data_IF_718156188534
#
_entry.id   IF_718156188534
#
_cell.length_a   1.000
_cell.length_b   1.000
_cell.length_c   1.000
_cell.angle_alpha   90.00
_cell.angle_beta   90.00
_cell.angle_gamma   90.00
#
_symmetry.space_group_name_H-M   'P 1'
#
loop_
_entity.id
_entity.type
_entity.pdbx_description
1 polymer ?
#
# COMPACT_ATOMS: atom_id res chain seq x y z
N UNK A 1 5.23 35.25 34.79
CA UNK A 1 5.62 35.42 36.09
C UNK A 1 4.35 35.69 36.88
N UNK A 2 3.29 35.13 37.29
CA UNK A 2 2.07 35.20 38.29
C UNK A 2 2.56 34.82 39.47
N UNK A 3 2.90 36.20 40.25
CA UNK A 3 2.65 35.89 41.83
C UNK A 3 1.23 35.54 42.66
N UNK A 4 1.51 33.75 43.17
CA UNK A 4 1.02 33.32 43.64
C UNK A 4 0.80 33.82 44.98
N UNK A 5 0.09 35.09 45.19
CA UNK A 5 -0.24 35.58 46.79
C UNK A 5 -0.92 34.10 47.57
N UNK A 6 0.00 33.64 48.06
CA UNK A 6 -0.20 32.72 49.23
C UNK A 6 -0.69 33.50 50.46
N UNK A 7 -2.21 34.19 50.09
CA UNK A 7 -2.85 34.43 51.14
C UNK A 7 -3.49 33.48 51.87
N UNK A 8 -2.28 32.99 53.43
CA UNK A 8 -2.98 32.33 54.34
C UNK A 8 -3.79 33.00 55.15
N UNK A 9 -4.85 33.76 55.08
CA UNK A 9 -5.98 34.34 55.68
C UNK A 9 -5.59 33.71 57.32
N UNK A 10 -4.95 34.56 58.30
CA UNK A 10 -5.25 34.47 59.56
C UNK A 10 -6.30 34.25 59.93
N UNK A 11 -6.77 32.44 60.18
CA UNK A 11 -7.67 32.31 61.08
C UNK A 11 -8.36 33.23 62.43
N UNK A 12 -8.50 34.43 62.16
CA UNK A 12 -9.14 34.92 63.45
C UNK A 12 -10.49 33.90 64.33
N UNK A 13 -10.25 33.00 64.87
CA UNK A 13 -11.22 32.54 65.61
C UNK A 13 -11.85 33.87 66.22
N UNK A 14 -13.17 34.66 66.58
CA UNK A 14 -13.72 35.60 66.94
C UNK A 14 -13.42 34.89 68.53
N UNK A 15 -13.48 33.81 69.16
CA UNK A 15 -13.23 33.51 70.10
C UNK A 15 -11.56 33.72 70.95
N UNK A 16 -10.96 33.77 69.83
CA UNK A 16 -9.38 34.48 69.49
C UNK A 16 -9.38 35.65 69.33
N UNK A 17 -10.18 36.55 68.93
CA UNK A 17 -10.04 37.61 69.03
C UNK A 17 -10.55 38.42 70.42
N UNK A 18 -11.85 37.72 70.86
CA UNK A 18 -12.27 37.94 72.04
C UNK A 18 -11.68 37.66 73.37
N UNK A 19 -10.71 36.51 73.12
CA UNK A 19 -9.12 36.39 74.28
C UNK A 19 -7.92 36.69 74.05
N UNK A 20 -7.79 37.50 72.96
CA UNK A 20 -6.57 38.37 72.38
C UNK A 20 -7.25 39.57 72.95
N UNK A 21 -8.25 39.96 72.99
CA UNK A 21 -9.21 41.17 73.47
C UNK A 21 -8.94 41.52 74.86
N UNK A 22 -9.12 40.21 75.53
CA UNK A 22 -9.17 39.83 77.20
C UNK A 22 -7.92 40.19 78.03
N UNK A 23 -6.87 39.77 77.09
CA UNK A 23 -5.51 39.94 77.26
C UNK A 23 -4.90 41.49 77.44
N UNK A 24 -6.02 42.44 76.58
CA UNK A 24 -5.94 43.78 76.39
C UNK A 24 -7.07 44.53 77.19
N UNK A 25 -7.31 43.94 78.01
CA UNK A 25 -8.27 44.26 79.02
C UNK A 25 -7.88 44.47 79.86
N UNK A 26 -6.73 44.62 80.49
CA UNK A 26 -6.32 44.90 81.54
C UNK A 26 -6.13 46.35 82.39
N UNK A 27 -6.87 47.11 81.31
CA UNK A 27 -7.49 48.27 82.16
C UNK A 27 -8.42 48.37 81.70
N UNK A 28 -10.01 47.62 81.82
CA UNK A 28 -11.45 48.13 81.55
C UNK A 28 -12.14 49.48 82.40
N UNK A 29 -11.60 50.58 81.90
CA UNK A 29 -12.25 51.96 81.98
C UNK A 29 -13.37 51.51 82.17
N UNK A 30 -14.10 51.99 83.62
CA UNK A 30 -15.07 51.58 84.60
C UNK A 30 -16.19 52.22 83.59
N UNK A 31 -17.17 51.60 82.59
CA UNK A 31 -17.94 52.31 82.00
C UNK A 31 -19.31 52.77 82.28
N UNK A 32 -19.63 52.79 82.96
CA UNK A 32 -20.33 53.72 84.15
C UNK A 32 -20.33 53.06 85.57
N UNK A 33 -20.39 54.72 85.79
CA UNK A 33 -20.07 55.33 87.63
C UNK A 33 -21.45 55.87 87.83
N UNK A 34 -21.47 56.64 88.62
CA UNK A 34 -22.46 57.23 89.65
C UNK A 34 -22.87 58.37 88.92
N UNK A 35 -21.72 59.10 88.50
CA UNK A 35 -21.79 60.43 87.97
C UNK A 35 -21.78 60.42 86.40
N UNK A 36 -22.39 59.95 85.97
CA UNK A 36 -22.14 59.46 84.35
C UNK A 36 -23.55 58.41 83.80
N UNK A 37 -24.44 57.94 84.76
CA UNK A 37 -25.05 56.83 85.01
C UNK A 37 -26.07 57.13 83.01
N UNK A 38 -26.30 58.43 83.14
CA UNK A 38 -27.41 58.83 82.18
C UNK A 38 -27.16 58.76 81.04
N UNK A 39 -25.59 59.12 80.73
CA UNK A 39 -24.98 59.44 78.99
C UNK A 39 -24.62 57.55 78.92
N UNK A 40 -23.72 56.97 80.24
CA UNK A 40 -23.63 55.36 79.82
C UNK A 40 -24.96 54.57 79.40
N UNK A 41 -25.97 54.93 79.97
CA UNK A 41 -27.23 54.19 79.68
C UNK A 41 -27.91 54.79 78.24
N UNK A 42 -27.58 55.87 77.75
CA UNK A 42 -28.41 56.61 76.52
C UNK A 42 -26.82 55.81 75.58
N UNK A 43 -26.05 55.83 75.36
CA UNK A 43 -25.11 55.01 74.72
C UNK A 43 -25.64 53.41 74.81
N UNK A 44 -25.68 52.94 75.90
CA UNK A 44 -26.01 51.52 75.86
C UNK A 44 -27.32 51.05 74.78
N UNK A 45 -28.38 52.22 75.01
CA UNK A 45 -29.44 52.46 74.49
C UNK A 45 -29.45 52.29 73.04
N UNK A 46 -28.46 52.95 72.31
CA UNK A 46 -28.02 53.28 71.06
C UNK A 46 -27.47 52.24 70.66
N UNK A 47 -26.79 51.76 71.56
CA UNK A 47 -26.22 50.39 70.13
C UNK A 47 -27.08 48.78 71.44
N UNK A 48 -27.99 49.06 71.96
CA UNK A 48 -29.28 48.26 72.36
C UNK A 48 -30.05 48.24 71.18
N UNK A 49 -30.41 49.50 70.27
CA UNK A 49 -31.54 49.68 69.52
C UNK A 49 -30.52 49.34 67.59
N UNK A 50 -29.21 49.90 67.75
CA UNK A 50 -28.50 49.93 66.69
C UNK A 50 -27.88 48.10 65.99
N UNK A 51 -27.36 47.80 67.28
CA UNK A 51 -26.78 46.51 66.86
C UNK A 51 -27.40 45.40 67.05
N UNK A 52 -29.13 45.41 68.31
CA UNK A 52 -29.41 44.09 68.39
C UNK A 52 -30.56 44.10 68.46
N UNK A 53 -31.21 45.14 68.40
CA UNK A 53 -32.97 45.60 68.03
C UNK A 53 -33.53 45.21 69.28
N UNK A 54 -32.80 45.09 70.27
CA UNK A 54 -33.78 45.29 71.67
C UNK A 54 -33.74 46.55 72.09
N UNK A 55 -35.44 46.74 72.59
CA UNK A 55 -36.04 48.12 73.10
C UNK A 55 -35.11 48.74 74.33
N UNK A 56 -35.24 50.16 74.10
CA UNK A 56 -34.41 50.76 74.99
C UNK A 56 -34.89 50.73 76.54
N UNK A 57 -34.02 50.59 77.63
CA UNK A 57 -34.05 50.96 79.08
C UNK A 57 -34.30 52.11 79.45
N UNK A 58 -35.69 52.71 79.84
CA UNK A 58 -36.45 53.89 79.98
C UNK A 58 -35.96 54.32 81.68
N UNK A 59 -35.54 54.93 82.32
CA UNK A 59 -35.08 55.79 83.56
C UNK A 59 -36.12 56.59 83.54
N UNK A 60 -37.70 56.19 84.26
CA UNK A 60 -38.31 56.84 85.29
C UNK A 60 -38.38 57.96 85.97
N UNK A 61 -39.04 59.20 85.84
CA UNK A 61 -38.76 60.56 86.43
C UNK A 61 -38.72 60.03 88.11
N UNK A 62 -39.19 59.13 88.59
CA UNK A 62 -38.88 59.44 90.05
C UNK A 62 -37.74 57.89 90.54
N UNK A 63 -36.87 58.69 90.81
CA UNK A 63 -35.35 57.95 91.11
C UNK A 63 -35.16 57.81 92.03
N UNK A 64 -35.83 57.59 93.32
CA UNK A 64 -36.04 57.90 94.84
C UNK A 64 -36.44 57.01 95.39
N UNK A 65 -37.73 56.38 94.25
CA UNK A 65 -38.73 54.62 94.86
C UNK A 65 -37.90 53.42 94.62
N UNK A 66 -38.00 52.80 95.64
CA UNK A 66 -37.37 51.40 95.60
C UNK A 66 -38.21 50.21 94.18
N UNK A 67 -39.28 50.79 93.90
CA UNK A 67 -40.04 50.52 93.03
C UNK A 67 -39.48 50.91 91.47
N UNK A 68 -39.39 52.01 91.56
CA UNK A 68 -38.85 52.38 89.80
C UNK A 68 -37.08 51.92 89.74
N UNK A 69 -36.18 52.02 90.86
CA UNK A 69 -34.96 50.71 91.09
C UNK A 69 -35.24 49.74 90.36
N UNK A 70 -36.03 48.79 91.00
CA UNK A 70 -36.37 47.29 90.57
C UNK A 70 -37.37 47.32 89.28
N UNK A 71 -38.27 47.65 88.89
CA UNK A 71 -38.37 48.18 87.35
C UNK A 71 -37.20 48.13 86.38
N UNK A 72 -36.31 48.92 86.30
CA UNK A 72 -35.06 49.30 86.02
C UNK A 72 -34.34 48.22 85.95
N UNK A 73 -34.12 47.64 87.00
CA UNK A 73 -33.02 46.47 87.29
C UNK A 73 -33.84 45.01 86.19
N UNK A 74 -35.31 44.79 86.16
CA UNK A 74 -36.11 44.24 85.08
C UNK A 74 -35.56 44.28 84.06
N UNK A 75 -35.94 45.49 83.41
CA UNK A 75 -35.44 45.90 82.40
C UNK A 75 -34.38 45.58 81.89
N UNK A 76 -32.92 46.20 82.23
CA UNK A 76 -31.61 45.49 82.33
C UNK A 76 -31.38 44.43 82.01
N UNK A 77 -31.72 43.65 82.84
CA UNK A 77 -31.64 42.38 82.99
C UNK A 77 -31.88 41.37 81.62
N UNK A 78 -33.55 41.62 81.29
CA UNK A 78 -33.90 41.52 79.96
C UNK A 78 -33.31 41.57 79.14
N UNK A 79 -33.09 42.99 78.80
CA UNK A 79 -31.75 43.14 77.59
C UNK A 79 -30.58 42.37 77.71
N UNK A 80 -29.77 41.89 78.93
CA UNK A 80 -28.63 41.57 79.00
C UNK A 80 -28.85 40.04 78.13
N UNK A 81 -29.96 39.42 79.03
CA UNK A 81 -30.49 38.32 78.48
C UNK A 81 -30.60 37.95 76.51
N UNK A 82 -31.49 39.21 76.36
CA UNK A 82 -31.61 38.87 75.06
C UNK A 82 -30.19 39.18 74.47
N UNK A 83 -29.19 40.22 74.88
CA UNK A 83 -28.01 40.22 74.16
C UNK A 83 -27.46 39.27 73.99
N UNK A 84 -26.77 38.42 75.58
CA UNK A 84 -26.43 37.01 75.55
C UNK A 84 -26.94 36.28 74.31
N UNK A 85 -27.83 35.68 73.94
CA UNK A 85 -28.76 35.02 73.53
C UNK A 85 -28.33 35.36 72.34
N UNK A 86 -28.93 36.58 71.67
CA UNK A 86 -28.71 37.24 70.38
C UNK A 86 -26.95 37.07 69.99
N UNK A 87 -25.77 37.20 70.88
CA UNK A 87 -24.89 37.22 70.86
C UNK A 87 -23.81 34.97 70.59
N UNK A 88 -25.02 34.40 71.08
CA UNK A 88 -24.47 33.14 71.36
C UNK A 88 -25.18 32.41 69.48
N UNK A 89 -26.51 33.24 69.11
CA UNK A 89 -26.95 32.87 67.97
C UNK A 89 -26.08 33.49 66.85
N UNK A 90 -25.42 34.58 67.52
CA UNK A 90 -24.57 34.88 66.33
C UNK A 90 -23.15 34.01 65.86
N UNK A 91 -22.45 33.83 66.93
CA UNK A 91 -21.06 33.34 67.20
C UNK A 91 -21.73 31.27 66.39
N UNK A 92 -22.50 30.57 66.54
CA UNK A 92 -23.22 30.18 66.23
C UNK A 92 -23.17 29.75 64.26
N UNK A 93 -23.92 31.00 63.79
CA UNK A 93 -23.98 31.52 62.53
C UNK A 93 -22.42 32.22 61.62
N UNK A 94 -21.50 32.16 63.09
CA UNK A 94 -20.11 32.64 62.15
C UNK A 94 -19.34 31.14 62.18
N UNK A 95 -19.48 30.28 63.37
CA UNK A 95 -18.93 28.96 63.37
C UNK A 95 -18.95 28.27 62.03
N UNK A 96 -20.64 28.36 61.50
CA UNK A 96 -21.34 27.75 60.67
C UNK A 96 -20.64 27.99 59.21
N UNK A 97 -20.24 29.35 59.19
CA UNK A 97 -19.94 30.09 57.91
C UNK A 97 -18.39 29.99 58.07
N UNK A 98 -17.88 29.71 59.03
CA UNK A 98 -16.62 29.17 58.59
C UNK A 98 -16.49 27.32 58.11
N UNK A 99 -17.13 26.95 58.79
CA UNK A 99 -17.09 25.82 58.23
C UNK A 99 -17.01 25.67 56.88
N UNK A 100 -18.28 26.38 56.24
CA UNK A 100 -18.93 26.26 55.01
C UNK A 100 -17.52 26.93 54.20
N UNK A 101 -16.95 27.96 54.35
CA UNK A 101 -15.74 28.61 53.78
C UNK A 101 -14.60 27.59 53.94
N UNK A 102 -14.43 26.99 54.68
CA UNK A 102 -13.19 26.27 54.58
C UNK A 102 -13.40 24.87 53.85
N UNK A 103 -14.80 24.19 54.13
CA UNK A 103 -14.83 22.98 52.75
C UNK A 103 -14.98 23.88 51.26
N UNK A 104 -15.59 25.05 51.52
CA UNK A 104 -15.56 25.76 49.84
C UNK A 104 -14.08 25.98 49.28
N UNK A 105 -13.12 25.87 50.19
CA UNK A 105 -11.93 26.61 49.74
C UNK A 105 -11.05 25.20 49.64
N UNK A 106 -11.45 24.10 50.45
CA UNK A 106 -10.84 22.88 49.92
C UNK A 106 -11.44 22.15 48.94
N UNK A 107 -12.36 22.01 48.15
CA UNK A 107 -13.16 21.96 47.11
C UNK A 107 -12.67 22.71 46.04
N UNK A 108 -12.70 23.95 46.28
CA UNK A 108 -11.75 24.94 45.13
C UNK A 108 -10.10 24.39 45.15
N UNK A 109 -9.48 24.18 45.70
CA UNK A 109 -8.20 23.76 45.82
C UNK A 109 -8.22 22.22 44.96
N UNK A 110 -8.93 21.32 45.31
CA UNK A 110 -9.71 19.75 44.82
C UNK A 110 -9.51 19.98 43.07
N UNK A 111 -10.63 21.12 43.23
CA UNK A 111 -10.98 21.16 41.23
C UNK A 111 -9.73 21.94 40.87
N UNK A 112 -9.15 22.89 41.52
CA UNK A 112 -8.08 23.36 40.74
C UNK A 112 -6.96 22.61 40.66
N UNK A 113 -6.25 21.59 41.43
CA UNK A 113 -5.51 20.56 41.38
C UNK A 113 -6.04 19.66 40.20
N UNK A 114 -7.27 19.06 40.66
CA UNK A 114 -7.89 18.35 38.88
C UNK A 114 -7.64 19.24 37.74
N UNK A 115 -8.16 20.62 37.88
CA UNK A 115 -8.13 21.31 36.57
C UNK A 115 -6.20 21.28 35.48
N UNK A 116 -5.18 20.86 36.93
CA UNK A 116 -4.24 21.06 36.63
C UNK A 116 -3.50 19.75 36.00
N UNK A 117 -3.72 18.82 36.33
CA UNK A 117 -4.09 17.36 35.69
C UNK A 117 -4.60 17.14 34.72
N UNK A 118 -5.51 17.78 34.52
CA UNK A 118 -6.25 17.43 33.12
C UNK A 118 -5.50 18.28 31.99
N UNK A 119 -4.97 19.40 32.46
CA UNK A 119 -4.18 20.63 31.25
C UNK A 119 -3.16 19.92 31.14
N UNK A 120 -2.13 19.10 32.00
CA UNK A 120 -1.06 17.83 31.37
C UNK A 120 -1.24 17.18 30.76
N UNK A 121 -2.05 16.26 31.08
CA UNK A 121 -2.87 15.26 29.96
C UNK A 121 -3.34 15.66 28.74
N UNK A 122 -3.71 16.86 28.66
CA UNK A 122 -4.31 17.39 27.40
C UNK A 122 -2.61 17.84 26.77
N UNK A 123 -1.73 18.46 27.51
CA UNK A 123 -0.68 18.75 26.40
C UNK A 123 0.36 17.53 25.95
N UNK A 124 -0.05 16.69 27.00
CA UNK A 124 0.63 15.12 26.32
C UNK A 124 0.00 14.55 25.34
N UNK A 125 -1.03 14.57 25.33
CA UNK A 125 -1.89 14.04 24.34
C UNK A 125 -1.82 14.40 23.47
N UNK A 126 -1.71 15.85 23.11
CA UNK A 126 -1.75 17.04 21.80
C UNK A 126 0.21 16.74 21.01
N UNK A 127 1.12 16.61 22.14
CA UNK A 127 2.17 16.44 21.85
C UNK A 127 2.36 14.50 21.07
N UNK A 128 1.73 13.81 22.06
CA UNK A 128 1.42 12.03 21.00
C UNK A 128 0.94 12.30 20.03
N UNK A 129 -0.03 13.02 19.42
CA UNK A 129 -0.55 13.26 18.13
C UNK A 129 0.15 13.75 17.38
N UNK A 130 0.70 14.90 17.39
CA UNK A 130 2.20 15.63 16.39
C UNK A 130 3.00 14.67 16.26
N UNK A 131 3.28 13.55 17.25
CA UNK A 131 4.63 12.64 17.02
C UNK A 131 3.42 11.85 16.15
N UNK A 132 2.74 11.50 16.17
CA UNK A 132 2.01 10.30 15.54
C UNK A 132 2.02 10.51 13.81
N UNK A 133 1.42 11.77 13.91
CA UNK A 133 0.84 12.90 12.55
C UNK A 133 2.09 13.41 11.86
N UNK A 134 3.60 13.00 12.19
CA UNK A 134 4.53 13.13 11.83
C UNK A 134 5.53 11.81 11.18
N UNK A 135 4.91 11.02 12.40
CA UNK A 135 5.23 9.54 11.49
C UNK A 135 4.49 9.25 10.07
N UNK A 136 3.07 9.35 10.49
CA UNK A 136 2.27 9.16 9.31
C UNK A 136 2.67 9.82 7.73
N UNK A 137 2.57 11.30 8.11
CA UNK A 137 3.67 12.08 6.92
C UNK A 137 4.63 11.07 6.39
N UNK A 138 5.60 10.79 7.19
CA UNK A 138 7.06 10.19 6.80
C UNK A 138 6.74 9.00 6.54
N UNK A 139 5.29 8.24 6.80
CA UNK A 139 5.66 6.74 5.75
C UNK A 139 4.80 6.97 4.66
N UNK A 140 3.71 7.97 4.36
CA UNK A 140 3.25 8.48 3.04
C UNK A 140 4.12 8.60 2.29
N UNK A 141 5.48 9.72 2.55
CA UNK A 141 6.44 9.57 1.66
C UNK A 141 7.14 8.39 0.92
N UNK A 142 6.83 7.82 1.81
CA UNK A 142 8.00 6.43 2.07
C UNK A 142 6.80 5.21 1.14
N UNK A 143 5.81 5.83 1.04
CA UNK A 143 4.70 4.84 0.27
C UNK A 143 4.66 5.64 -1.06
N UNK A 144 4.70 6.64 -0.70
CA UNK A 144 4.76 7.31 -2.68
C UNK A 144 5.88 7.16 -3.80
N UNK A 145 6.85 6.76 -2.89
CA UNK A 145 8.05 6.68 -3.42
C UNK A 145 8.12 5.27 -4.02
N UNK A 146 7.74 4.46 -3.03
CA UNK A 146 7.76 2.89 -3.68
C UNK A 146 6.24 2.74 -4.16
N UNK A 147 5.60 3.32 -4.28
CA UNK A 147 4.68 3.31 -5.41
C UNK A 147 5.04 3.74 -7.03
N UNK A 148 6.11 4.88 -6.95
CA UNK A 148 6.52 5.14 -7.86
C UNK A 148 7.54 4.34 -8.44
N UNK A 149 8.39 3.99 -7.83
CA UNK A 149 9.39 2.70 -7.83
C UNK A 149 8.55 1.52 -8.17
N UNK A 150 7.52 1.29 -8.03
CA UNK A 150 6.59 0.08 -8.65
C UNK A 150 6.09 0.14 -9.95
N UNK A 151 6.01 1.40 -10.09
CA UNK A 151 5.01 2.03 -11.54
C UNK A 151 5.93 1.51 -12.73
N UNK A 152 7.68 1.99 -12.45
CA UNK A 152 8.75 2.03 -13.17
C UNK A 152 8.95 1.11 -13.95
N UNK A 153 9.31 -0.17 -12.30
CA UNK A 153 9.48 -1.59 -12.65
C UNK A 153 8.57 -2.46 -13.53
N UNK A 154 7.18 -1.61 -13.26
CA UNK A 154 6.57 -2.55 -14.39
C UNK A 154 6.50 -1.94 -15.58
N UNK A 155 6.85 -0.78 -15.60
CA UNK A 155 6.99 -0.33 -17.19
C UNK A 155 8.56 -0.81 -17.61
N UNK A 156 9.19 -0.48 -16.96
CA UNK A 156 10.61 -1.64 -17.82
C UNK A 156 10.33 -3.22 -18.02
N UNK A 157 9.09 -3.80 -17.38
CA UNK A 157 9.10 -5.12 -17.51
C UNK A 157 7.99 -5.29 -18.47
N UNK A 158 7.44 -4.23 -19.10
CA UNK A 158 6.39 -4.34 -20.29
C UNK A 158 7.56 -3.65 -21.78
N UNK A 159 8.64 -2.98 -21.51
CA UNK A 159 9.85 -3.11 -22.39
C UNK A 159 10.63 -4.01 -22.82
N UNK A 160 11.12 -4.87 -21.69
CA UNK A 160 11.97 -5.62 -21.87
C UNK A 160 10.86 -7.32 -22.59
N UNK A 161 9.26 -7.43 -21.90
CA UNK A 161 8.85 -8.20 -22.50
C UNK A 161 8.49 -8.04 -23.75
N UNK A 162 7.93 -6.92 -24.22
CA UNK A 162 8.23 -6.28 -26.29
C UNK A 162 9.64 -7.20 -26.65
N UNK A 163 10.43 -6.38 -26.53
CA UNK A 163 12.11 -6.71 -26.50
C UNK A 163 12.22 -8.45 -26.35
N UNK A 164 11.81 -9.37 -26.00
CA UNK A 164 11.73 -10.53 -26.02
C UNK A 164 10.70 -11.32 -26.55
N UNK A 165 9.96 -10.60 -27.01
CA UNK A 165 8.64 -11.58 -27.77
C UNK A 165 9.29 -11.19 -29.33
N UNK A 166 9.80 -9.97 -29.26
CA UNK A 166 10.50 -9.41 -30.44
C UNK A 166 11.87 -10.33 -30.80
N UNK A 167 13.05 -10.45 -30.25
CA UNK A 167 13.57 -11.73 -30.19
C UNK A 167 13.27 -13.28 -30.59
N UNK A 168 12.33 -13.48 -30.00
CA UNK A 168 11.61 -14.65 -30.00
C UNK A 168 11.27 -14.80 -31.36
N UNK A 169 10.52 -13.46 -31.98
CA UNK A 169 9.77 -13.84 -33.49
C UNK A 169 11.12 -13.89 -34.57
N UNK A 170 11.87 -13.05 -33.95
CA UNK A 170 13.45 -12.86 -35.27
C UNK A 170 14.17 -14.04 -34.69
N UNK A 171 13.84 -15.14 -33.85
CA UNK A 171 14.41 -16.34 -33.98
C UNK A 171 13.88 -17.40 -34.32
N UNK A 172 12.39 -17.24 -34.09
CA UNK A 172 11.43 -18.30 -35.24
C UNK A 172 11.47 -18.43 -36.44
N UNK A 173 11.54 -16.28 -36.80
CA UNK A 173 12.22 -16.59 -38.70
C UNK A 173 13.55 -17.18 -39.09
N UNK A 174 14.60 -17.23 -38.41
CA UNK A 174 15.81 -17.27 -38.48
C UNK A 174 15.75 -19.03 -38.85
N UNK A 175 15.27 -19.50 -37.68
CA UNK A 175 14.76 -20.86 -37.44
C UNK A 175 14.26 -21.65 -39.08
N UNK A 176 13.13 -20.72 -39.20
CA UNK A 176 12.42 -21.24 -40.24
C UNK A 176 13.15 -21.09 -41.63
N UNK A 177 13.93 -19.89 -41.55
CA UNK A 177 15.09 -20.08 -43.08
C UNK A 177 16.23 -20.66 -43.16
N UNK A 178 16.82 -21.02 -42.16
CA UNK A 178 17.77 -22.21 -41.83
C UNK A 178 17.31 -23.58 -42.62
N UNK A 179 15.97 -23.96 -41.67
CA UNK A 179 15.38 -25.27 -42.04
C UNK A 179 14.88 -25.35 -43.29
N UNK A 180 14.55 -24.35 -44.32
CA UNK A 180 14.50 -23.93 -45.51
C UNK A 180 15.71 -24.52 -46.59
N UNK A 181 16.71 -23.55 -45.82
CA UNK A 181 18.10 -23.79 -46.43
C UNK A 181 18.62 -25.01 -46.38
N UNK A 182 18.31 -25.86 -45.33
CA UNK A 182 18.91 -27.10 -45.21
C UNK A 182 18.01 -27.93 -45.65
N UNK A 183 16.39 -28.55 -46.14
CA UNK A 183 16.29 -28.87 -47.07
C UNK A 183 16.52 -28.42 -48.60
N UNK A 184 16.61 -27.39 -49.48
CA UNK A 184 16.96 -27.05 -50.29
C UNK A 184 18.46 -27.85 -50.54
N UNK A 185 19.61 -28.05 -49.31
CA UNK A 185 20.41 -28.27 -49.68
C UNK A 185 20.27 -29.66 -49.36
N UNK A 186 19.24 -30.14 -48.76
CA UNK A 186 19.05 -32.10 -48.38
C UNK A 186 19.19 -32.40 -49.94
N UNK A 187 17.61 -31.51 -50.99
CA UNK A 187 17.45 -31.76 -52.17
C UNK A 187 18.57 -31.86 -53.09
N UNK A 188 19.45 -30.89 -53.19
CA UNK A 188 20.46 -30.92 -53.93
C UNK A 188 21.37 -31.72 -53.85
N UNK A 189 21.69 -32.06 -52.64
CA UNK A 189 22.33 -33.55 -52.05
C UNK A 189 21.75 -34.98 -52.98
N UNK A 190 20.26 -35.36 -52.93
CA UNK A 190 19.48 -36.16 -53.02
C UNK A 190 19.67 -36.12 -54.85
N UNK A 191 20.19 -34.77 -55.50
CA UNK A 191 19.77 -34.47 -56.76
C UNK A 191 21.02 -35.20 -57.05
N UNK A 192 22.29 -34.82 -56.52
CA UNK A 192 23.60 -35.01 -57.40
C UNK A 192 24.04 -36.87 -56.77
N UNK A 193 23.51 -36.99 -55.23
CA UNK A 193 23.73 -38.74 -54.81
C UNK A 193 23.09 -39.29 -56.08
N UNK A 194 21.49 -39.19 -56.38
CA UNK A 194 21.05 -39.76 -57.34
C UNK A 194 21.36 -39.54 -58.63
N UNK A 195 22.03 -38.75 -58.77
CA UNK A 195 22.81 -38.65 -60.47
C UNK A 195 23.85 -39.06 -60.42
N UNK A 196 24.52 -39.47 -59.50
CA UNK A 196 25.36 -40.41 -59.28
C UNK A 196 25.25 -41.97 -60.00
N UNK A 197 25.40 -42.11 -61.27
CA UNK A 197 25.56 -43.13 -62.14
C UNK A 197 27.37 -43.70 -62.33
N UNK A 198 27.51 -44.88 -60.90
CA UNK A 198 29.00 -44.66 -60.60
C UNK A 198 29.30 -44.93 -62.73
N UNK A 199 30.67 -44.87 -62.86
CA UNK A 199 31.13 -44.55 -63.93
C UNK A 199 31.58 -45.77 -64.89
N UNK A 200 31.61 -47.18 -63.93
CA UNK A 200 31.60 -48.35 -64.57
C UNK A 200 30.35 -48.95 -65.27
N UNK A 201 29.07 -48.28 -64.43
CA UNK A 201 27.86 -48.51 -65.32
C UNK A 201 27.59 -47.32 -66.39
N UNK A 202 28.71 -46.35 -66.52
CA UNK A 202 28.49 -45.67 -67.67
C UNK A 202 28.86 -46.04 -68.76
N UNK A 203 30.11 -46.60 -68.24
CA UNK A 203 30.87 -47.50 -69.51
C UNK A 203 30.19 -48.49 -70.31
N UNK A 204 29.47 -49.28 -69.04
CA UNK A 204 28.85 -50.85 -69.47
C UNK A 204 27.91 -49.95 -70.63
N UNK A 205 26.99 -49.13 -70.16
CA UNK A 205 25.64 -48.46 -71.07
C UNK A 205 26.11 -48.53 -72.41
N UNK A 206 27.69 -47.80 -72.52
CA UNK A 206 28.41 -46.77 -73.56
C UNK A 206 28.90 -48.66 -74.29
N UNK A 207 29.29 -49.18 -73.97
CA UNK A 207 29.69 -50.41 -74.65
C UNK A 207 28.37 -51.41 -75.03
N UNK A 208 27.73 -51.43 -74.06
CA UNK A 208 26.22 -52.03 -74.50
C UNK A 208 25.65 -51.19 -75.93
N UNK A 209 25.28 -50.32 -75.92
CA UNK A 209 25.22 -49.46 -76.84
C UNK A 209 26.14 -50.00 -78.63
N UNK A 210 27.29 -49.68 -78.47
CA UNK A 210 28.29 -50.37 -79.09
C UNK A 210 27.89 -51.93 -79.65
N UNK A 211 28.26 -52.95 -78.80
CA UNK A 211 27.79 -54.17 -78.64
C UNK A 211 26.66 -54.28 -79.68
N UNK A 212 25.09 -53.22 -79.23
CA UNK A 212 24.06 -53.69 -80.16
C UNK A 212 24.54 -52.81 -81.21
N UNK A 213 25.06 -51.89 -81.81
CA UNK A 213 25.61 -51.71 -82.93
C UNK A 213 26.33 -52.54 -83.92
N UNK A 214 27.27 -53.09 -83.78
CA UNK A 214 28.06 -54.40 -84.02
C UNK A 214 27.30 -55.49 -84.26
N UNK A 215 26.31 -55.74 -83.43
CA UNK A 215 25.21 -56.77 -83.70
C UNK A 215 24.11 -56.51 -84.65
N UNK A 216 23.96 -55.08 -85.00
CA UNK A 216 23.12 -54.53 -85.66
C UNK A 216 23.63 -54.82 -87.53
N UNK A 217 25.18 -54.24 -87.19
CA UNK A 217 26.22 -54.40 -88.17
C UNK A 217 26.23 -55.95 -89.16
N UNK A 218 26.35 -56.66 -88.39
CA UNK A 218 26.51 -57.73 -88.36
C UNK A 218 25.48 -58.81 -88.94
N UNK A 219 24.15 -58.05 -88.40
CA UNK A 219 23.05 -58.97 -89.37
C UNK A 219 22.82 -58.52 -90.79
N UNK A 220 23.17 -56.83 -90.35
CA UNK A 220 23.19 -56.54 -92.23
C UNK A 220 24.63 -57.19 -92.84
N UNK A 221 24.70 -57.57 -92.52
CA UNK A 221 26.19 -58.40 -93.59
C UNK A 221 25.88 -60.02 -94.02
N UNK A 222 25.54 -60.81 -92.83
CA UNK A 222 24.95 -61.52 -92.88
C UNK A 222 23.55 -61.74 -93.91
N UNK A 223 22.48 -60.93 -93.92
CA UNK A 223 21.51 -60.82 -94.80
C UNK A 223 22.11 -60.43 -96.51
N UNK A 224 23.23 -59.22 -96.35
CA UNK A 224 23.68 -59.18 -97.47
C UNK A 224 24.58 -60.51 -98.15
N UNK A 225 25.12 -61.22 -97.26
CA UNK A 225 25.82 -62.72 -97.65
C UNK A 225 24.51 -63.73 -97.78
N UNK A 226 23.70 -63.53 -97.46
CA UNK A 226 22.57 -64.86 -97.50
C UNK A 226 21.95 -63.71 -99.60
N UNK A 227 21.42 -62.34 -99.60
CA UNK A 227 21.43 -62.17 -100.45
C UNK A 227 22.62 -62.29 -102.22
N UNK A 228 23.53 -62.72 -101.62
CA UNK A 228 24.73 -62.88 -102.80
C UNK A 228 24.70 -64.20 -102.85
N UNK A 229 24.46 -65.39 -102.25
CA UNK A 229 24.18 -66.40 -101.82
C UNK A 229 22.98 -66.68 -102.63
N UNK A 230 21.56 -66.23 -102.57
CA UNK A 230 20.81 -66.32 -103.53
C UNK A 230 21.18 -65.93 -104.79
N UNK A 231 21.71 -64.76 -105.16
CA UNK A 231 22.14 -64.69 -106.56
C UNK A 231 23.17 -65.62 -107.34
N UNK A 232 24.02 -65.91 -106.54
CA UNK A 232 25.20 -67.18 -107.48
C UNK A 232 24.33 -68.07 -107.88
N UNK A 233 22.71 -68.89 -106.41
CA UNK A 233 21.97 -70.01 -107.28
C UNK A 233 21.32 -69.56 -107.85
N UNK A 234 20.60 -68.30 -108.08
CA UNK A 234 20.26 -67.59 -109.55
C UNK A 234 21.04 -68.11 -110.82
N UNK A 235 22.04 -67.48 -110.67
CA UNK A 235 22.95 -67.60 -111.69
C UNK A 235 23.72 -68.65 -112.26
N UNK A 236 23.18 -69.91 -110.85
CA UNK A 236 23.96 -71.33 -111.13
C UNK A 236 22.71 -72.11 -112.06
N UNK A 237 21.51 -72.17 -111.89
CA UNK A 237 20.06 -72.20 -112.50
C UNK A 237 19.98 -71.83 -113.89
N UNK A 238 20.55 -69.97 -114.15
CA UNK A 238 20.54 -69.62 -115.27
C UNK A 238 21.60 -70.68 -116.12
N UNK A 239 22.92 -70.89 -115.71
CA UNK A 239 23.74 -71.90 -116.17
C UNK A 239 23.25 -72.99 -116.53
N UNK A 240 22.37 -73.56 -115.84
CA UNK A 240 22.06 -74.68 -115.88
C UNK A 240 20.99 -75.15 -117.18
N UNK A 241 20.33 -74.16 -116.55
CA UNK A 241 19.06 -73.66 -118.11
C UNK A 241 19.69 -73.49 -119.50
N UNK A 242 20.92 -72.32 -119.41
CA UNK A 242 21.14 -72.38 -120.53
C UNK A 242 22.38 -73.69 -120.89
N UNK A 243 22.48 -74.90 -119.85
CA UNK A 243 23.54 -75.74 -120.55
C UNK A 243 22.02 -76.80 -120.92
N UNK A 244 21.28 -76.61 -120.41
CA UNK A 244 19.64 -77.35 -120.73
C UNK A 244 18.98 -77.07 -122.43
N UNK A 245 19.68 -75.52 -122.51
CA UNK A 245 19.39 -74.98 -123.82
C UNK A 245 20.02 -75.25 -125.00
N UNK A 246 21.53 -75.00 -124.23
CA UNK A 246 22.51 -75.97 -125.39
C UNK A 246 21.90 -77.12 -125.51
N UNK A 247 21.87 -78.13 -124.98
CA UNK A 247 21.36 -79.43 -124.89
C UNK A 247 20.19 -79.78 -125.87
N UNK A 248 19.37 -79.13 -125.83
CA UNK A 248 18.25 -79.23 -126.53
C UNK A 248 18.03 -78.25 -127.69
N UNK A 249 19.07 -77.30 -128.14
CA UNK A 249 19.33 -77.09 -128.95
C UNK A 249 20.05 -77.92 -130.11
N UNK A 250 20.76 -78.67 -129.48
CA UNK A 250 21.69 -80.07 -130.03
C UNK A 250 20.21 -81.28 -130.37
N UNK A 251 19.56 -81.41 -129.48
CA UNK A 251 18.52 -82.64 -130.31
C UNK A 251 17.26 -81.76 -131.14
N UNK A 252 16.87 -80.29 -131.12
CA UNK A 252 15.66 -80.30 -131.65
C UNK A 252 16.06 -79.70 -133.78
N UNK A 253 17.84 -79.92 -133.29
CA UNK A 253 18.43 -79.67 -134.70
C UNK A 253 19.24 -80.52 -135.42
N UNK A 254 18.28 -81.69 -135.88
CA UNK A 254 19.03 -82.99 -136.94
C UNK A 254 19.69 -82.33 -137.96
N UNK A 255 20.75 -82.39 -138.19
CA UNK A 255 21.27 -82.74 -139.99
C UNK A 255 22.80 -81.83 -140.30
N UNK A 256 23.93 -82.29 -140.42
CA UNK A 256 24.62 -82.41 -141.59
C UNK A 256 25.66 -81.02 -141.11
N UNK A 257 26.94 -81.16 -141.06
CA UNK A 257 27.99 -80.85 -142.04
C UNK A 257 29.17 -80.49 -141.58
N UNK A 258 30.00 -81.29 -141.85
CA UNK A 258 31.25 -81.55 -142.56
C UNK A 258 32.34 -80.23 -141.95
N UNK A 259 33.24 -80.82 -141.67
CA UNK A 259 34.81 -80.70 -142.02
C UNK A 259 35.63 -79.51 -141.59
N UNK A 260 36.73 -79.83 -140.94
CA UNK A 260 38.14 -79.30 -141.27
C UNK A 260 39.13 -79.42 -140.52
N UNK A 261 40.06 -80.09 -140.62
CA UNK A 261 41.82 -79.46 -140.18
C UNK A 261 42.27 -78.51 -139.27
N UNK A 262 42.67 -78.50 -137.93
CA UNK A 262 44.14 -78.57 -138.15
C UNK A 262 44.05 -78.46 -136.14
#
# INVERSE_FOLDING_TARGET
MSAISNGTYPKRDLRSMLAERNDFISEETVFCKQDNLEQSLHILNEEFESLIGIPPVAIGNDRQSAESLKKLCVQVINATWKLTHKHRYLMRLHDQLIDLNQRTVNDNVTLKNHIKRLKEDLEKKEHTICKVEERERRLNVKFEDASRDLKQEKEEIRKLKKQAQFKETQHEHEIRRITQNSQKLQEQLHKSAGSFTPRDKLLEKMHEKELTGYKKTICRLEENNRQMLQEINNLKEALELHKIGIDLHIEASGGTWANVDT
#
